data_IF_768916641375
#
_entry.id   IF_768916641375
#
_cell.length_a   1.000
_cell.length_b   1.000
_cell.length_c   1.000
_cell.angle_alpha   90.00
_cell.angle_beta   90.00
_cell.angle_gamma   90.00
#
_symmetry.space_group_name_H-M   'P 1'
#
loop_
_entity.id
_entity.type
_entity.pdbx_description
1 polymer ?
#
# COMPACT_ATOMS: atom_id res chain seq x y z
N UNK A 1 -35.50 -2.90 1.54
CA UNK A 1 -35.47 -1.42 0.79
C UNK A 1 -34.65 -1.27 -0.23
N UNK A 2 -34.53 -1.42 -1.35
CA UNK A 2 -33.69 -1.62 -2.44
C UNK A 2 -33.49 -0.55 -3.27
N UNK A 3 -32.30 0.56 -3.10
CA UNK A 3 -31.57 1.55 -3.77
C UNK A 3 -31.10 0.79 -5.11
N UNK A 4 -32.26 1.35 -5.85
CA UNK A 4 -31.72 1.36 -7.38
C UNK A 4 -30.71 2.34 -7.20
N UNK A 5 -29.66 1.91 -7.72
CA UNK A 5 -28.49 3.52 -8.36
C UNK A 5 -29.13 3.40 -10.22
N UNK A 6 -29.31 4.78 -10.17
CA UNK A 6 -29.78 5.22 -11.65
C UNK A 6 -28.41 5.61 -12.26
N UNK A 7 -27.83 4.65 -13.22
CA UNK A 7 -26.78 5.13 -14.50
C UNK A 7 -26.46 6.21 -14.28
N UNK A 8 -25.06 6.39 -14.04
CA UNK A 8 -23.86 6.78 -14.26
C UNK A 8 -23.62 7.08 -15.74
N UNK A 9 -23.59 8.22 -16.09
CA UNK A 9 -23.43 8.65 -17.16
C UNK A 9 -21.86 9.44 -17.56
N UNK A 10 -21.17 8.24 -17.69
CA UNK A 10 -19.67 8.89 -18.43
C UNK A 10 -19.88 9.45 -19.48
N UNK A 11 -20.21 11.03 -19.24
CA UNK A 11 -19.87 12.19 -20.11
C UNK A 11 -17.84 11.93 -21.08
N UNK A 12 -17.47 11.09 -21.84
CA UNK A 12 -16.59 11.21 -22.45
C UNK A 12 -16.31 12.87 -23.38
N UNK A 13 -16.27 13.96 -23.27
CA UNK A 13 -16.03 15.08 -23.46
C UNK A 13 -14.87 15.39 -24.54
N UNK A 14 -15.46 15.33 -26.12
CA UNK A 14 -14.52 15.69 -27.17
C UNK A 14 -13.98 16.68 -26.32
N UNK A 15 -13.33 17.51 -26.47
CA UNK A 15 -13.04 18.85 -26.03
C UNK A 15 -12.10 19.23 -27.57
N UNK A 16 -12.89 20.16 -28.42
CA UNK A 16 -12.53 21.08 -29.15
C UNK A 16 -12.20 22.39 -28.44
N UNK A 17 -10.42 22.81 -28.20
CA UNK A 17 -9.92 23.45 -27.73
C UNK A 17 -10.47 25.01 -28.67
N UNK A 18 -11.54 25.57 -28.22
CA UNK A 18 -11.57 27.14 -27.95
C UNK A 18 -10.69 27.91 -27.82
N UNK A 19 -9.65 28.57 -28.36
CA UNK A 19 -9.05 29.68 -28.03
C UNK A 19 -9.70 31.05 -28.16
N UNK A 20 -9.53 32.01 -27.58
CA UNK A 20 -10.47 33.23 -27.77
C UNK A 20 -9.52 34.31 -28.86
N UNK A 21 -10.55 34.49 -29.54
CA UNK A 21 -10.68 35.96 -30.23
C UNK A 21 -9.33 35.92 -31.46
N UNK A 22 -10.11 37.11 -31.91
CA UNK A 22 -9.64 37.19 -33.84
C UNK A 22 -9.93 36.07 -35.20
N UNK A 23 -11.75 36.59 -35.24
CA UNK A 23 -11.90 35.60 -36.79
C UNK A 23 -10.92 35.59 -37.76
N UNK A 24 -10.65 34.30 -38.47
CA UNK A 24 -10.46 34.04 -40.18
C UNK A 24 -10.59 32.59 -39.95
N UNK A 25 -11.78 32.30 -40.92
CA UNK A 25 -11.82 30.85 -41.20
C UNK A 25 -10.47 30.53 -42.23
N UNK A 26 -10.01 28.87 -41.94
CA UNK A 26 -9.36 28.50 -42.11
C UNK A 26 -9.17 27.02 -42.09
N UNK A 27 -9.51 26.48 -43.57
CA UNK A 27 -10.00 25.34 -43.16
C UNK A 27 -9.07 24.02 -42.45
N UNK A 28 -10.01 22.85 -43.37
CA UNK A 28 -9.65 21.58 -42.03
C UNK A 28 -8.19 21.33 -42.74
N UNK A 29 -7.34 21.24 -42.43
CA UNK A 29 -5.84 20.19 -42.01
C UNK A 29 -6.50 19.10 -41.43
N UNK A 30 -6.31 18.19 -42.08
CA UNK A 30 -5.59 16.87 -41.73
C UNK A 30 -3.93 16.57 -40.75
N UNK A 31 -3.77 16.12 -39.96
CA UNK A 31 -2.80 16.27 -38.96
C UNK A 31 -1.95 15.11 -39.22
N UNK A 32 -0.65 15.03 -39.68
CA UNK A 32 0.30 14.28 -39.93
C UNK A 32 0.51 13.49 -39.28
N UNK A 33 0.61 12.19 -39.01
CA UNK A 33 0.87 11.48 -37.67
C UNK A 33 2.21 11.85 -36.66
N UNK A 34 3.16 12.34 -37.79
CA UNK A 34 4.94 12.58 -37.68
C UNK A 34 4.54 13.81 -36.61
N UNK A 35 3.88 14.69 -36.81
CA UNK A 35 3.92 15.89 -36.41
C UNK A 35 3.26 16.11 -34.83
N UNK A 36 2.23 15.23 -34.54
CA UNK A 36 1.59 15.23 -33.45
C UNK A 36 2.37 14.48 -32.34
N UNK A 37 3.52 13.51 -32.70
CA UNK A 37 4.49 13.22 -31.82
C UNK A 37 5.19 14.26 -31.40
N UNK A 38 5.92 14.78 -32.14
CA UNK A 38 7.06 16.18 -31.72
C UNK A 38 5.88 16.89 -30.77
N UNK A 39 5.26 17.59 -31.43
CA UNK A 39 4.50 18.59 -30.88
C UNK A 39 3.19 17.88 -28.94
N UNK A 40 3.64 16.47 -28.42
CA UNK A 40 3.03 15.72 -27.75
C UNK A 40 4.92 15.59 -26.93
N UNK A 41 5.83 15.48 -27.41
CA UNK A 41 7.54 14.92 -27.15
C UNK A 41 7.37 16.60 -25.98
N UNK A 42 6.98 17.77 -26.97
CA UNK A 42 7.51 19.16 -26.11
C UNK A 42 6.71 19.78 -25.35
N UNK A 43 5.05 18.93 -24.79
CA UNK A 43 4.76 19.16 -23.60
C UNK A 43 4.85 18.31 -22.56
N UNK A 44 5.29 18.70 -21.53
CA UNK A 44 5.52 17.49 -20.17
C UNK A 44 4.34 17.44 -19.35
N UNK A 45 3.68 16.07 -19.88
CA UNK A 45 2.59 15.60 -18.95
C UNK A 45 1.64 15.97 -19.55
N UNK A 46 0.74 14.86 -20.50
CA UNK A 46 -0.38 15.28 -21.11
C UNK A 46 -1.34 14.82 -19.80
N UNK A 47 -1.37 15.75 -19.38
CA UNK A 47 -2.82 15.92 -17.64
C UNK A 47 -4.08 15.51 -18.57
N UNK A 48 -4.73 14.33 -18.65
CA UNK A 48 -5.93 14.24 -18.46
C UNK A 48 -6.80 14.50 -17.26
N UNK A 49 -7.36 15.83 -17.06
CA UNK A 49 -8.21 16.08 -15.73
C UNK A 49 -9.54 16.01 -15.54
N UNK A 50 -9.89 15.08 -14.93
CA UNK A 50 -11.95 14.54 -15.18
C UNK A 50 -11.75 15.33 -13.43
N UNK A 51 -12.59 16.15 -13.07
CA UNK A 51 -13.09 16.76 -12.15
C UNK A 51 -15.03 16.57 -12.16
N UNK A 52 -14.77 15.85 -10.98
CA UNK A 52 -16.47 16.03 -10.39
C UNK A 52 -17.04 16.32 -9.29
N UNK A 53 -17.62 17.19 -9.43
CA UNK A 53 -18.17 17.91 -7.91
C UNK A 53 -19.86 17.61 -7.49
N UNK A 54 -19.46 16.58 -6.33
CA UNK A 54 -20.93 16.19 -5.70
C UNK A 54 -21.60 17.55 -5.40
N UNK A 55 -22.69 17.27 -5.77
CA UNK A 55 -23.83 17.98 -4.62
C UNK A 55 -24.26 17.20 -3.87
N UNK A 56 -24.42 17.83 -2.25
CA UNK A 56 -24.76 17.20 -1.17
C UNK A 56 -25.50 18.29 -0.64
N UNK A 57 -27.10 17.73 -0.65
CA UNK A 57 -27.59 18.66 0.36
C UNK A 57 -28.10 19.99 -0.02
N UNK A 58 -27.95 20.02 -1.70
CA UNK A 58 -27.94 21.79 -2.37
C UNK A 58 -26.50 22.41 -1.85
N UNK A 59 -25.42 21.83 -1.27
CA UNK A 59 -24.16 22.08 -1.46
C UNK A 59 -23.20 22.10 -2.00
N UNK A 60 -22.73 22.22 -3.02
CA UNK A 60 -21.41 22.19 -3.37
C UNK A 60 -19.98 21.84 -2.64
N UNK A 61 -19.49 21.26 -2.84
CA UNK A 61 -18.73 20.34 -1.94
C UNK A 61 -17.44 20.14 -3.03
N UNK A 62 -16.17 20.17 -2.00
CA UNK A 62 -14.78 20.13 -2.84
C UNK A 62 -14.58 19.18 -4.35
N UNK A 63 -13.91 19.58 -5.19
CA UNK A 63 -14.43 18.76 -6.77
C UNK A 63 -13.35 17.75 -5.92
N UNK A 64 -13.70 16.22 -6.07
CA UNK A 64 -12.69 15.50 -6.53
C UNK A 64 -12.37 15.49 -8.18
N UNK A 65 -10.91 15.44 -7.96
CA UNK A 65 -10.31 15.49 -9.36
C UNK A 65 -9.37 14.30 -9.79
N UNK A 66 -10.06 13.49 -11.04
CA UNK A 66 -8.78 12.26 -10.90
C UNK A 66 -7.49 13.10 -12.40
N UNK A 67 -6.69 12.65 -12.23
CA UNK A 67 -5.34 13.07 -12.46
C UNK A 67 -4.30 12.29 -12.66
N UNK A 68 -4.54 11.61 -14.85
CA UNK A 68 -3.78 10.72 -15.22
C UNK A 68 -2.30 11.50 -15.97
N UNK A 69 -1.29 11.04 -15.80
CA UNK A 69 0.25 11.49 -15.95
C UNK A 69 0.99 10.54 -16.92
N UNK A 70 1.37 10.86 -18.03
CA UNK A 70 1.46 9.91 -19.26
C UNK A 70 3.24 9.92 -18.91
N UNK A 71 4.20 8.84 -19.41
CA UNK A 71 5.05 8.84 -19.31
C UNK A 71 6.10 9.32 -20.84
N UNK A 72 7.01 9.80 -21.02
CA UNK A 72 7.61 10.33 -23.10
C UNK A 72 7.05 9.70 -24.00
N UNK A 73 6.97 7.89 -23.77
CA UNK A 73 6.62 7.06 -23.99
C UNK A 73 5.36 7.03 -24.51
N UNK A 74 4.27 7.55 -23.72
CA UNK A 74 2.90 7.66 -23.64
C UNK A 74 1.95 6.81 -23.15
N UNK A 75 2.61 6.18 -22.48
CA UNK A 75 2.33 5.05 -21.35
C UNK A 75 2.00 5.94 -20.24
N UNK A 76 0.47 5.20 -19.22
CA UNK A 76 0.37 5.76 -18.21
C UNK A 76 1.25 5.25 -17.14
N UNK A 77 1.90 6.20 -16.52
CA UNK A 77 3.07 6.51 -15.50
C UNK A 77 2.01 6.54 -13.53
N UNK A 78 1.12 7.40 -13.52
CA UNK A 78 0.57 7.59 -12.56
C UNK A 78 -0.75 8.01 -12.86
N UNK A 79 -1.65 7.80 -11.80
CA UNK A 79 -3.02 7.99 -11.05
C UNK A 79 -3.32 8.43 -9.98
N UNK A 80 -3.92 9.45 -9.83
CA UNK A 80 -4.18 10.55 -9.05
C UNK A 80 -5.48 10.89 -8.89
N UNK A 81 -6.42 10.29 -7.69
CA UNK A 81 -7.89 10.67 -7.46
C UNK A 81 -8.03 11.38 -6.19
N UNK A 82 -8.60 12.51 -6.09
CA UNK A 82 -8.97 13.23 -4.79
C UNK A 82 -8.68 14.64 -4.97
N UNK A 83 -8.36 15.18 -3.47
CA UNK A 83 -8.50 16.84 -3.85
C UNK A 83 -7.23 17.41 -4.40
N UNK A 84 -7.22 18.59 -4.95
CA UNK A 84 -5.67 19.48 -5.28
C UNK A 84 -5.75 20.71 -5.07
N UNK A 85 -4.62 21.11 -4.27
CA UNK A 85 -4.36 22.68 -4.57
C UNK A 85 -2.93 22.69 -4.69
N UNK A 86 -2.69 23.82 -5.71
CA UNK A 86 -1.53 23.96 -6.34
C UNK A 86 -1.33 23.10 -7.50
N UNK A 87 -1.83 22.25 -7.67
CA UNK A 87 -2.03 21.13 -8.19
C UNK A 87 -1.16 19.96 -7.95
N UNK A 88 -1.20 19.84 -6.63
CA UNK A 88 -0.66 19.04 -5.66
C UNK A 88 -1.77 17.99 -5.05
N UNK A 89 -2.05 17.02 -4.80
CA UNK A 89 -2.99 16.17 -4.11
C UNK A 89 -2.55 16.48 -2.56
N UNK A 90 -4.10 16.43 -1.90
CA UNK A 90 -4.38 16.90 -0.92
C UNK A 90 -5.78 16.25 -0.35
N UNK A 91 -5.28 16.77 1.29
CA UNK A 91 -6.76 15.74 1.71
C UNK A 91 -6.23 14.06 1.13
N UNK A 92 -7.97 13.57 1.35
CA UNK A 92 -7.89 12.14 1.51
C UNK A 92 -7.86 12.46 -0.40
N UNK A 93 -6.98 11.22 -0.42
CA UNK A 93 -6.92 10.95 -2.10
C UNK A 93 -6.37 9.28 -1.97
N UNK A 94 -5.97 9.12 -2.88
CA UNK A 94 -5.62 7.70 -4.18
C UNK A 94 -4.16 7.80 -5.09
N UNK A 95 -3.26 7.56 -5.10
CA UNK A 95 -2.11 7.72 -6.11
C UNK A 95 -1.50 6.14 -6.25
N UNK A 96 -1.98 5.97 -7.50
CA UNK A 96 -1.47 4.70 -8.44
C UNK A 96 -0.27 5.39 -9.50
N UNK A 97 0.90 4.19 -9.24
CA UNK A 97 2.03 3.92 -10.07
C UNK A 97 1.87 2.79 -11.01
N UNK A 98 2.15 2.95 -12.31
CA UNK A 98 2.50 1.99 -13.15
C UNK A 98 3.63 2.01 -13.66
N UNK A 99 4.14 0.70 -14.06
CA UNK A 99 5.10 0.49 -14.57
C UNK A 99 5.10 0.47 -16.14
N UNK A 100 6.05 0.29 -16.87
CA UNK A 100 6.21 0.07 -18.18
C UNK A 100 5.00 -0.78 -19.03
N UNK A 101 4.60 -1.72 -18.08
CA UNK A 101 4.01 -2.75 -18.61
C UNK A 101 2.54 -2.77 -18.67
N UNK A 102 2.39 -1.19 -17.84
CA UNK A 102 0.94 -1.05 -17.43
C UNK A 102 0.37 -1.49 -16.02
N UNK A 103 1.06 -2.66 -15.70
CA UNK A 103 0.87 -2.98 -14.23
C UNK A 103 0.87 -1.83 -13.35
N UNK A 104 -0.25 -2.48 -12.61
CA UNK A 104 0.35 -1.21 -10.91
C UNK A 104 1.57 -1.71 -10.29
N UNK A 105 2.54 -1.09 -9.70
CA UNK A 105 3.47 -1.06 -9.33
C UNK A 105 3.33 -0.61 -7.64
N UNK A 106 2.90 -0.03 -7.31
CA UNK A 106 2.34 0.83 -6.47
C UNK A 106 1.49 1.59 -5.81
N UNK A 107 0.37 1.47 -4.75
CA UNK A 107 -1.05 2.67 -4.38
C UNK A 107 -0.69 3.30 -3.16
N UNK A 108 -0.86 4.25 -2.80
CA UNK A 108 -1.17 5.01 -1.72
C UNK A 108 -2.39 5.55 -1.74
N UNK A 109 -3.23 5.37 -0.39
CA UNK A 109 -4.21 5.48 -0.05
C UNK A 109 -4.81 5.72 1.01
N UNK A 110 -5.08 7.38 1.38
CA UNK A 110 -4.96 8.16 2.72
C UNK A 110 -5.38 9.90 3.04
N UNK A 111 -4.66 10.06 3.38
CA UNK A 111 -4.44 11.70 3.60
C UNK A 111 -3.30 12.36 3.01
N UNK A 112 -3.28 13.02 2.22
CA UNK A 112 -1.87 13.60 1.55
C UNK A 112 -1.92 15.25 1.70
N UNK A 113 -0.85 16.15 2.12
CA UNK A 113 -0.22 17.05 2.17
C UNK A 113 0.47 17.27 0.94
N UNK A 114 0.46 17.83 0.28
CA UNK A 114 1.39 18.89 -0.92
C UNK A 114 1.73 17.14 -1.99
N UNK A 115 0.83 16.70 -1.63
CA UNK A 115 1.32 15.14 -3.11
C UNK A 115 1.64 14.34 -2.24
N UNK A 116 2.06 14.20 -0.75
CA UNK A 116 3.34 13.59 -0.42
C UNK A 116 1.91 12.83 0.98
N UNK A 117 1.76 11.10 1.34
CA UNK A 117 0.43 11.04 2.27
C UNK A 117 1.53 11.11 3.67
N UNK A 118 0.18 11.62 4.15
CA UNK A 118 0.89 12.09 5.40
C UNK A 118 -0.63 11.43 6.51
N UNK A 119 -0.37 11.26 8.05
CA UNK A 119 -1.04 10.70 8.80
C UNK A 119 -1.97 9.28 8.46
N UNK A 120 -3.14 8.84 9.11
CA UNK A 120 -3.44 7.24 8.44
C UNK A 120 -3.36 7.34 6.96
N UNK A 121 -3.16 5.99 6.60
CA UNK A 121 -2.94 5.20 5.60
C UNK A 121 -2.79 3.98 5.20
N UNK A 122 -2.57 3.49 3.59
CA UNK A 122 -2.03 2.65 3.03
C UNK A 122 -1.06 2.68 2.27
N UNK A 123 -0.82 2.10 2.43
CA UNK A 123 0.61 1.58 0.98
C UNK A 123 0.82 0.32 0.92
N UNK A 124 0.63 0.05 -0.88
CA UNK A 124 -0.09 -1.72 -1.40
C UNK A 124 1.30 -1.06 -2.55
N UNK A 125 2.43 -2.62 -2.36
CA UNK A 125 2.88 -2.38 -3.60
C UNK A 125 2.37 -4.15 -4.35
N UNK A 126 2.28 -4.26 -5.66
CA UNK A 126 2.67 -5.08 -6.27
C UNK A 126 3.27 -5.82 -7.09
N UNK A 127 3.55 -6.99 -6.79
CA UNK A 127 4.59 -7.84 -8.16
C UNK A 127 3.98 -7.77 -9.76
N UNK A 128 5.05 -7.70 -10.67
CA UNK A 128 5.16 -7.60 -12.00
C UNK A 128 3.99 -8.59 -12.36
N UNK A 129 3.31 -9.53 -11.82
CA UNK A 129 2.30 -10.62 -12.06
C UNK A 129 1.27 -9.87 -11.46
N UNK A 130 0.86 -8.97 -11.35
CA UNK A 130 -0.54 -7.61 -10.86
C UNK A 130 -0.73 -8.62 -9.13
N UNK A 131 -0.08 -9.15 -8.75
CA UNK A 131 -0.45 -9.58 -7.50
C UNK A 131 -0.15 -8.90 -6.16
N UNK A 132 -0.47 -9.12 -4.79
CA UNK A 132 0.06 -8.17 -4.07
C UNK A 132 1.72 -8.91 -3.59
N UNK A 133 2.36 -7.82 -3.40
CA UNK A 133 3.76 -8.07 -2.74
C UNK A 133 3.73 -7.97 -1.54
N UNK A 134 3.38 -6.86 -0.73
CA UNK A 134 3.50 -6.59 0.66
C UNK A 134 1.75 -5.05 0.35
N UNK A 135 1.84 -5.10 1.79
CA UNK A 135 0.80 -3.84 2.07
C UNK A 135 1.14 -3.37 3.77
N UNK A 136 1.17 -2.36 3.89
CA UNK A 136 1.43 -1.31 4.60
C UNK A 136 0.13 -0.63 5.70
N UNK A 137 -0.05 -0.87 7.10
CA UNK A 137 -1.19 -0.33 7.18
C UNK A 137 -1.41 0.81 8.59
N UNK A 138 -1.27 2.16 8.60
CA UNK A 138 -1.13 2.91 9.73
C UNK A 138 -0.79 4.60 9.61
N UNK A 139 0.32 4.82 10.07
CA UNK A 139 0.39 6.44 10.01
C UNK A 139 1.56 6.58 9.48
N UNK A 140 1.53 7.72 8.32
CA UNK A 140 2.78 7.89 7.39
C UNK A 140 3.03 9.44 7.64
N UNK A 141 4.37 10.20 7.49
CA UNK A 141 4.77 10.93 7.52
C UNK A 141 5.91 11.34 6.70
N UNK A 142 5.92 12.34 5.50
CA UNK A 142 6.23 12.32 4.32
C UNK A 142 6.18 11.28 3.88
N UNK A 143 5.40 10.13 2.90
CA UNK A 143 5.40 9.03 2.79
C UNK A 143 6.32 7.32 3.32
N UNK A 144 6.69 7.89 4.69
CA UNK A 144 7.58 7.27 5.36
C UNK A 144 6.45 6.80 6.38
N UNK A 145 6.33 5.42 6.95
CA UNK A 145 5.73 4.96 7.76
C UNK A 145 6.53 5.43 8.84
N UNK A 146 5.42 5.31 10.40
CA UNK A 146 5.78 6.36 10.94
C UNK A 146 4.62 5.74 12.44
N UNK A 147 4.98 5.85 14.13
CA UNK A 147 3.86 5.43 14.55
C UNK A 147 3.58 4.01 14.14
N UNK A 148 2.34 3.55 15.26
CA UNK A 148 1.61 1.97 15.08
C UNK A 148 0.88 1.73 13.75
N UNK A 149 1.39 0.79 13.54
CA UNK A 149 1.43 -0.06 12.43
C UNK A 149 1.33 -1.47 12.18
N UNK A 150 0.66 -1.91 10.93
CA UNK A 150 0.94 -3.54 10.37
C UNK A 150 1.69 -3.34 8.83
N UNK A 151 2.30 -4.26 8.79
CA UNK A 151 2.78 -4.70 7.65
C UNK A 151 2.61 -6.15 7.26
N UNK A 152 1.58 -6.18 5.99
CA UNK A 152 1.71 -7.50 5.67
C UNK A 152 2.37 -8.12 4.37
N UNK A 153 3.08 -9.26 4.44
CA UNK A 153 3.82 -9.54 2.77
C UNK A 153 3.08 -10.94 2.83
N UNK A 154 3.10 -11.01 1.34
CA UNK A 154 2.47 -11.70 0.40
C UNK A 154 3.65 -12.99 -0.41
N UNK A 155 3.18 -13.79 -0.66
CA UNK A 155 4.35 -14.61 -1.42
C UNK A 155 3.42 -14.30 -2.83
N UNK A 156 4.40 -15.14 -3.84
CA UNK A 156 4.13 -15.42 -4.88
C UNK A 156 3.00 -15.61 -5.57
N UNK A 157 1.73 -16.61 -5.21
CA UNK A 157 0.85 -17.22 -5.00
C UNK A 157 -0.12 -15.81 -4.91
N UNK A 158 -0.40 -14.96 -4.03
CA UNK A 158 -0.72 -14.18 -3.59
C UNK A 158 -1.40 -14.30 -1.87
N UNK A 159 -0.70 -15.49 -1.62
CA UNK A 159 -1.31 -15.62 -0.06
C UNK A 159 -0.40 -14.94 0.77
N UNK A 160 -0.98 -15.09 2.29
CA UNK A 160 -0.16 -13.96 3.15
C UNK A 160 0.56 -14.90 3.61
N UNK A 161 2.06 -14.56 3.81
CA UNK A 161 2.97 -14.92 4.49
C UNK A 161 3.42 -15.02 5.54
N UNK A 162 3.34 -13.43 5.84
CA UNK A 162 3.68 -12.60 7.20
C UNK A 162 2.94 -11.51 7.56
N UNK A 163 2.83 -11.34 8.60
CA UNK A 163 2.38 -10.02 9.52
C UNK A 163 3.32 -9.73 10.00
N UNK A 164 3.68 -8.13 10.06
CA UNK A 164 4.50 -7.62 11.52
C UNK A 164 3.28 -6.51 11.61
N UNK A 165 3.71 -6.50 13.15
CA UNK A 165 2.75 -5.30 13.97
C UNK A 165 3.85 -4.57 14.70
N UNK A 166 3.62 -3.58 14.98
CA UNK A 166 4.27 -2.64 16.03
C UNK A 166 4.10 -1.25 15.83
N UNK A 167 5.52 -0.84 16.35
CA UNK A 167 5.40 1.04 16.18
C UNK A 167 6.68 0.71 14.94
N UNK A 168 6.49 2.07 13.86
CA UNK A 168 7.68 2.62 12.99
C UNK A 168 8.05 4.13 13.30
N UNK A 169 9.52 3.92 12.83
CA UNK A 169 10.69 5.11 13.03
C UNK A 169 11.29 5.22 11.62
N UNK A 170 10.64 6.29 10.81
CA UNK A 170 11.44 6.55 9.32
C UNK A 170 11.27 5.51 8.45
N UNK A 171 10.12 5.00 8.83
CA UNK A 171 10.04 3.74 7.23
C UNK A 171 10.30 2.44 8.08
N UNK A 172 11.16 2.20 9.83
CA UNK A 172 11.05 0.84 9.99
C UNK A 172 10.71 1.13 11.31
N UNK A 173 10.44 -0.54 11.35
CA UNK A 173 10.42 -0.90 12.87
C UNK A 173 11.11 -0.94 13.88
N UNK A 174 10.64 -0.35 14.93
CA UNK A 174 11.71 -0.04 15.60
C UNK A 174 10.51 0.22 17.19
N UNK A 175 10.67 -0.89 17.66
CA UNK A 175 10.07 -0.60 19.59
C UNK A 175 10.46 -1.81 20.46
N UNK A 176 9.88 -1.45 21.50
CA UNK A 176 9.72 -2.87 22.59
C UNK A 176 8.99 -3.71 22.30
N UNK A 177 8.00 -3.52 21.43
CA UNK A 177 6.94 -4.58 21.33
C UNK A 177 6.64 -4.69 20.01
N UNK A 178 7.33 -5.36 19.25
CA UNK A 178 7.22 -5.89 17.43
C UNK A 178 6.40 -7.54 17.83
N UNK A 179 5.43 -8.06 16.99
CA UNK A 179 4.90 -9.21 16.55
C UNK A 179 5.14 -9.55 15.04
N UNK A 180 5.44 -10.20 14.94
CA UNK A 180 5.38 -11.05 13.52
C UNK A 180 4.82 -12.43 13.71
N UNK A 181 3.95 -12.38 12.98
CA UNK A 181 2.92 -13.70 12.70
C UNK A 181 3.15 -14.36 11.40
N UNK A 182 3.55 -15.81 11.33
CA UNK A 182 3.92 -16.00 10.08
C UNK A 182 2.63 -17.06 9.92
N UNK A 183 2.22 -17.41 8.74
CA UNK A 183 1.45 -18.12 7.91
C UNK A 183 1.65 -19.30 7.34
N UNK A 184 1.20 -20.71 7.27
CA UNK A 184 1.02 -21.78 6.18
C UNK A 184 1.55 -21.34 4.88
N UNK A 185 1.43 -21.61 4.15
CA UNK A 185 1.91 -21.89 2.38
C UNK A 185 0.92 -21.15 2.00
N UNK A 186 -0.31 -21.94 2.43
CA UNK A 186 -2.03 -22.24 1.74
C UNK A 186 -2.58 -20.61 2.13
N UNK A 187 -1.81 -19.79 3.36
CA UNK A 187 -2.63 -18.31 3.69
C UNK A 187 -3.14 -18.78 4.59
N UNK A 188 -3.79 -19.32 4.64
CA UNK A 188 -5.00 -19.75 5.75
C UNK A 188 -4.09 -20.02 7.15
N UNK A 189 -3.56 -21.12 8.21
CA UNK A 189 -3.02 -21.37 9.04
C UNK A 189 -2.28 -19.91 9.79
N UNK A 190 -2.10 -20.04 10.96
CA UNK A 190 -1.09 -19.15 11.62
C UNK A 190 0.03 -20.26 11.78
N UNK A 191 0.93 -20.18 11.23
CA UNK A 191 2.35 -21.28 11.98
C UNK A 191 3.06 -20.94 13.18
N UNK A 192 3.24 -19.69 13.29
CA UNK A 192 3.78 -19.12 14.59
C UNK A 192 4.19 -17.66 14.65
N UNK A 193 4.33 -17.13 15.90
CA UNK A 193 4.01 -15.78 15.93
C UNK A 193 5.78 -15.44 16.93
N UNK A 194 6.14 -14.16 16.74
CA UNK A 194 7.44 -14.19 18.01
C UNK A 194 7.06 -12.66 18.15
N UNK A 195 7.22 -12.37 19.15
CA UNK A 195 7.21 -10.81 20.19
C UNK A 195 7.91 -10.80 21.19
N UNK A 196 8.60 -9.55 21.02
CA UNK A 196 9.37 -8.94 21.49
C UNK A 196 10.19 -7.07 20.79
N UNK A 197 11.18 -7.03 21.39
CA UNK A 197 12.26 -5.94 20.74
C UNK A 197 12.98 -6.15 19.77
N UNK A 198 12.24 -5.25 18.97
CA UNK A 198 12.79 -5.12 17.44
C UNK A 198 13.68 -3.93 17.33
N UNK A 199 15.26 -4.19 16.52
CA UNK A 199 16.29 -3.18 16.51
C UNK A 199 17.04 -3.63 15.14
N UNK A 200 17.39 -2.96 14.32
CA UNK A 200 17.88 -2.90 13.07
C UNK A 200 18.16 -3.91 12.07
N UNK A 201 16.51 -4.23 12.23
CA UNK A 201 16.03 -5.35 10.78
C UNK A 201 16.12 -6.54 11.84
N UNK A 202 15.95 -6.69 13.10
CA UNK A 202 15.74 -8.40 13.82
C UNK A 202 15.21 -7.83 15.20
N UNK A 203 15.21 -8.98 15.82
CA UNK A 203 14.58 -9.01 17.81
C UNK A 203 15.87 -9.60 18.01
N UNK A 204 15.85 -8.65 19.21
CA UNK A 204 16.78 -8.11 20.28
C UNK A 204 15.90 -8.68 21.56
N UNK A 205 17.13 -9.44 23.00
CA UNK A 205 16.73 -9.19 24.19
C UNK A 205 15.87 -10.01 24.16
N UNK A 206 14.71 -9.66 25.38
CA UNK A 206 13.74 -10.95 25.43
C UNK A 206 12.82 -10.66 24.65
N UNK A 207 12.83 -12.43 23.93
CA UNK A 207 11.75 -12.80 22.82
C UNK A 207 10.91 -13.73 23.96
N UNK A 208 9.24 -13.79 23.26
CA UNK A 208 8.51 -14.67 23.07
C UNK A 208 8.47 -15.16 21.85
N UNK A 209 8.65 -16.57 21.79
CA UNK A 209 8.31 -17.46 20.25
C UNK A 209 7.22 -18.45 19.99
N UNK A 210 6.18 -18.81 19.57
CA UNK A 210 5.56 -19.72 19.50
C UNK A 210 5.17 -20.07 18.60
N UNK A 211 5.14 -21.58 18.33
CA UNK A 211 4.74 -22.46 16.97
C UNK A 211 3.38 -23.07 16.87
N UNK A 212 2.58 -23.27 16.24
CA UNK A 212 1.34 -24.11 16.48
C UNK A 212 1.53 -24.85 14.71
N UNK A 213 0.87 -26.35 15.24
CA UNK A 213 0.05 -26.92 13.95
C UNK A 213 -0.71 -26.88 12.94
N UNK A 214 -0.26 -27.66 12.05
CA UNK A 214 -1.70 -27.09 10.65
C UNK A 214 -2.92 -26.85 11.30
N UNK A 215 -3.37 -27.71 12.13
CA UNK A 215 -4.82 -27.74 12.79
C UNK A 215 -5.13 -26.33 13.79
N UNK A 216 -3.86 -25.25 14.35
CA UNK A 216 -4.07 -23.95 14.69
C UNK A 216 -3.79 -24.51 15.82
N UNK A 217 -3.70 -25.70 16.67
CA UNK A 217 -2.91 -26.08 17.84
C UNK A 217 -1.53 -25.59 18.42
N UNK A 218 -1.59 -25.13 19.49
CA UNK A 218 -0.12 -24.76 19.85
C UNK A 218 0.64 -26.22 20.07
N UNK A 219 1.69 -25.64 19.53
CA UNK A 219 2.97 -27.16 19.33
C UNK A 219 3.96 -26.76 20.47
N UNK A 220 4.81 -25.65 20.38
CA UNK A 220 4.95 -24.84 21.48
C UNK A 220 5.85 -23.71 21.67
N UNK A 221 6.07 -23.29 23.22
CA UNK A 221 6.12 -22.03 22.92
C UNK A 221 7.67 -22.24 24.05
N UNK A 222 8.82 -20.82 23.27
CA UNK A 222 9.88 -20.65 23.71
C UNK A 222 10.11 -19.41 24.26
N UNK A 223 10.50 -18.70 25.75
CA UNK A 223 10.71 -17.24 26.21
C UNK A 223 12.26 -17.26 26.48
N UNK A 224 12.97 -16.39 26.07
CA UNK A 224 14.17 -16.52 26.58
C UNK A 224 14.67 -14.65 25.41
N UNK A 225 15.91 -14.96 26.38
CA UNK A 225 16.74 -13.73 25.42
C UNK A 225 17.34 -14.37 23.98
N UNK A 226 17.54 -13.44 23.63
CA UNK A 226 17.60 -13.70 22.01
C UNK A 226 18.34 -12.43 20.89
N UNK A 227 19.54 -12.94 20.91
CA UNK A 227 20.36 -12.12 20.11
C UNK A 227 21.58 -13.10 18.79
N UNK A 228 21.81 -12.03 18.02
CA UNK A 228 22.36 -11.98 16.57
C UNK A 228 21.73 -13.74 16.04
N UNK A 229 20.26 -13.88 16.00
CA UNK A 229 19.67 -14.42 15.01
C UNK A 229 19.41 -15.74 15.94
N UNK A 230 19.37 -15.75 17.24
CA UNK A 230 19.69 -17.03 17.88
C UNK A 230 18.87 -16.60 19.21
N UNK A 231 18.17 -17.55 20.11
CA UNK A 231 17.82 -17.66 20.92
C UNK A 231 19.35 -17.88 22.23
N UNK A 232 19.70 -17.56 23.45
CA UNK A 232 20.43 -17.29 24.33
C UNK A 232 20.54 -19.23 25.03
N UNK A 233 20.91 -20.07 24.58
CA UNK A 233 20.50 -21.55 25.27
C UNK A 233 20.08 -21.50 26.38
N UNK A 234 21.21 -20.95 27.12
CA UNK A 234 21.11 -20.92 28.89
C UNK A 234 20.18 -20.03 29.24
N UNK A 235 19.52 -19.11 28.68
CA UNK A 235 18.41 -18.30 28.79
C UNK A 235 17.10 -18.18 28.37
N UNK A 236 16.87 -19.37 28.16
CA UNK A 236 15.51 -19.80 27.13
C UNK A 236 14.62 -20.94 27.69
N UNK A 237 13.30 -20.95 27.60
CA UNK A 237 12.62 -21.69 28.57
C UNK A 237 12.06 -22.49 27.16
N UNK A 238 11.81 -23.35 26.74
CA UNK A 238 10.88 -24.31 25.80
C UNK A 238 9.99 -25.32 26.01
N UNK A 239 8.93 -24.51 26.25
CA UNK A 239 7.15 -25.54 26.67
C UNK A 239 6.70 -26.62 25.67
N UNK A 240 7.14 -27.69 25.64
CA UNK A 240 6.37 -28.45 24.34
C UNK A 240 4.46 -28.61 24.81
N UNK A 241 3.28 -29.06 24.07
CA UNK A 241 2.39 -29.30 24.33
C UNK A 241 1.88 -30.56 23.47
N UNK A 242 0.88 -31.52 24.20
CA UNK A 242 0.31 -32.03 23.11
C UNK A 242 -0.56 -31.96 22.38
N UNK A 243 -1.11 -32.66 21.31
CA UNK A 243 -2.57 -32.11 20.33
C UNK A 243 -3.73 -31.60 21.70
N UNK A 244 -3.93 -32.40 22.74
CA UNK A 244 -5.03 -31.70 23.74
C UNK A 244 -4.84 -30.47 24.21
N UNK A 245 -3.71 -30.10 24.27
CA UNK A 245 -3.24 -29.31 25.13
C UNK A 245 -2.37 -29.18 26.45
N UNK A 246 -2.36 -30.64 26.96
CA UNK A 246 -1.68 -31.08 28.08
C UNK A 246 -0.03 -30.81 27.83
N UNK A 247 0.98 -29.90 29.09
CA UNK A 247 2.39 -29.98 28.57
C UNK A 247 3.04 -30.94 28.77
N UNK A 248 4.00 -31.38 28.13
CA UNK A 248 4.49 -32.37 28.12
C UNK A 248 6.26 -32.30 28.32
N UNK A 249 6.47 -31.15 28.09
CA UNK A 249 8.08 -31.04 28.54
C UNK A 249 8.38 -29.27 29.04
N UNK A 250 8.94 -28.86 29.74
CA UNK A 250 9.83 -27.37 30.20
C UNK A 250 11.21 -28.11 30.21
N UNK A 251 12.05 -27.55 29.34
CA UNK A 251 13.11 -27.60 28.90
C UNK A 251 13.70 -25.76 29.53
N UNK A 252 14.59 -26.09 30.38
CA UNK A 252 15.30 -24.64 30.65
C UNK A 252 16.50 -24.26 30.07
N UNK A 253 17.30 -25.06 29.08
CA UNK A 253 18.55 -25.05 28.46
C UNK A 253 18.00 -25.56 26.84
N UNK A 254 17.79 -24.77 26.25
CA UNK A 254 17.74 -24.70 24.88
C UNK A 254 19.46 -24.67 24.35
#
# INVERSE_FOLDING_TARGET
MLLKVKRLYTYIGRFNMHTSEAGRSLGSVKPHRSKAKEAIASRKDLLHLVATRPIVNGTLKQAVETRAYYKYNGELGRLQVGFFDNHRLQGLGIETEFREDGTVELQRQGDFNGGVLQGPGILTAYSTNGKLKWLSIGSFVNDLFEGPGKHIQYGENGTKVAELEGTYKKGSFEGSKVTLTSYGLDGGAKVGTKTGQYQNGDFKGFLKQIQYRNNGTLEWELIGMYENRAFIEKAAMKICYEKDGTTIESVSNV
#
